data_IF_858631933624
#
_entry.id   IF_858631933624
#
_cell.length_a   1.000
_cell.length_b   1.000
_cell.length_c   1.000
_cell.angle_alpha   90.00
_cell.angle_beta   90.00
_cell.angle_gamma   90.00
#
_symmetry.space_group_name_H-M   'P 1'
#
loop_
_entity.id
_entity.type
_entity.pdbx_description
1 polymer ?
#
# COMPACT_ATOMS: atom_id res chain seq x y z
N UNK A 1 -11.59 -14.84 -2.98
CA UNK A 1 -11.28 -14.33 -1.96
C UNK A 1 -12.05 -13.47 -1.30
N UNK A 2 -13.09 -13.50 0.13
CA UNK A 2 -13.93 -12.95 0.39
C UNK A 2 -13.87 -11.66 0.68
N UNK A 3 -14.62 -10.50 0.13
CA UNK A 3 -14.25 -9.04 0.16
C UNK A 3 -14.98 -8.46 1.58
N UNK A 4 -13.81 -9.09 2.56
CA UNK A 4 -13.58 -8.45 4.16
C UNK A 4 -13.67 -7.14 4.18
N UNK A 5 -14.58 -6.34 4.27
CA UNK A 5 -14.03 -4.71 4.97
C UNK A 5 -13.45 -5.25 6.34
N UNK A 6 -12.58 -4.70 6.72
CA UNK A 6 -11.87 -4.46 8.13
C UNK A 6 -10.98 -3.53 8.08
N UNK A 7 -11.76 -2.29 9.73
CA UNK A 7 -11.45 -1.13 10.52
C UNK A 7 -10.12 -1.71 10.96
N UNK A 8 -9.31 -1.03 10.80
CA UNK A 8 -7.55 -1.10 11.98
C UNK A 8 -8.65 -0.41 13.20
N UNK A 9 -8.11 -1.65 13.95
CA UNK A 9 -7.87 -1.36 15.72
C UNK A 9 -7.19 -0.29 16.44
N UNK A 10 -5.81 0.15 15.74
CA UNK A 10 -5.00 0.81 16.21
C UNK A 10 -5.45 2.30 16.33
N UNK A 11 -4.82 2.51 17.19
CA UNK A 11 -5.12 4.36 17.66
C UNK A 11 -4.63 4.92 16.84
N UNK A 12 -4.89 6.08 15.43
CA UNK A 12 -4.18 7.40 15.41
C UNK A 12 -2.98 8.40 16.30
N UNK A 13 -4.02 8.32 17.69
CA UNK A 13 -3.33 9.06 18.61
C UNK A 13 -1.99 8.48 19.06
N UNK A 14 -1.36 7.17 18.68
CA UNK A 14 -0.77 6.72 18.82
C UNK A 14 0.19 6.79 17.77
N UNK A 15 0.25 7.08 16.63
CA UNK A 15 0.59 7.48 15.42
C UNK A 15 2.08 8.20 15.88
N UNK A 16 2.99 7.43 15.48
CA UNK A 16 4.51 8.28 15.39
C UNK A 16 5.44 9.51 14.27
N UNK A 17 4.31 9.29 13.30
CA UNK A 17 4.41 10.17 11.74
C UNK A 17 2.65 10.78 11.80
N UNK A 18 2.28 11.88 11.80
CA UNK A 18 1.13 11.72 11.12
C UNK A 18 1.34 12.87 9.89
N UNK A 19 1.09 12.77 9.41
CA UNK A 19 1.26 13.76 7.83
C UNK A 19 -0.14 13.59 7.08
N UNK A 20 -0.20 15.15 6.75
CA UNK A 20 -1.53 15.48 5.62
C UNK A 20 -0.60 15.42 4.35
N UNK A 21 -0.91 15.16 3.21
CA UNK A 21 -0.06 14.89 1.90
C UNK A 21 -0.50 16.16 0.60
N UNK A 22 0.31 17.04 0.53
CA UNK A 22 -1.11 18.02 -0.03
C UNK A 22 -1.50 17.37 -1.52
N UNK A 23 -2.48 17.64 -2.31
CA UNK A 23 -2.67 17.25 -3.42
C UNK A 23 -1.78 17.48 -4.81
N UNK A 24 -1.40 16.08 -5.27
CA UNK A 24 -0.58 16.24 -6.21
C UNK A 24 0.94 16.36 -5.54
N UNK A 25 0.96 16.26 -4.39
CA UNK A 25 2.38 15.93 -3.83
C UNK A 25 3.15 14.98 -3.46
N UNK A 26 4.21 14.52 -3.77
CA UNK A 26 4.67 13.21 -3.26
C UNK A 26 4.82 13.34 -1.93
N UNK A 27 4.67 12.11 -1.28
CA UNK A 27 5.64 11.75 0.36
C UNK A 27 6.50 10.41 -0.02
N UNK A 28 7.54 10.19 0.85
CA UNK A 28 8.25 9.01 1.25
C UNK A 28 8.34 8.67 2.71
N UNK A 29 8.17 7.44 3.43
CA UNK A 29 9.07 7.20 4.46
C UNK A 29 9.71 6.17 4.37
N UNK A 30 10.59 5.66 5.48
CA UNK A 30 11.06 4.84 5.95
C UNK A 30 10.18 3.48 6.64
N UNK A 31 10.18 2.24 6.27
CA UNK A 31 9.27 1.71 7.53
C UNK A 31 10.08 0.66 8.28
N UNK A 32 10.28 0.05 9.23
CA UNK A 32 10.78 -0.99 9.56
C UNK A 32 9.72 -2.59 9.89
N UNK A 33 10.29 -3.65 10.05
CA UNK A 33 9.65 -4.33 10.05
C UNK A 33 8.69 -4.53 11.39
N UNK A 34 7.57 -4.51 11.29
CA UNK A 34 6.76 -4.98 12.43
C UNK A 34 5.81 -2.94 12.80
N UNK A 35 6.20 -2.30 11.68
CA UNK A 35 5.37 -1.09 11.92
C UNK A 35 4.31 -1.15 11.02
N UNK A 36 3.14 -0.50 11.05
CA UNK A 36 2.14 -0.39 9.81
C UNK A 36 2.12 1.55 9.71
N UNK A 37 1.52 1.42 8.54
CA UNK A 37 1.05 2.56 8.22
C UNK A 37 -0.04 2.74 7.55
N UNK A 38 -1.15 3.97 7.49
CA UNK A 38 -2.43 4.04 7.41
C UNK A 38 -2.54 5.17 6.15
N UNK A 39 -3.14 4.68 5.09
CA UNK A 39 -3.55 5.74 3.91
C UNK A 39 -5.09 5.96 4.34
N UNK A 40 -5.14 7.50 4.46
CA UNK A 40 -6.93 7.87 5.00
C UNK A 40 -7.04 8.90 3.37
N UNK A 41 -8.17 8.76 2.79
CA UNK A 41 -8.66 9.44 2.27
C UNK A 41 -9.55 10.31 3.26
N UNK A 42 -8.97 11.52 3.43
CA UNK A 42 -9.31 12.73 3.81
C UNK A 42 -10.76 13.27 3.74
N UNK A 43 -11.31 13.61 2.59
CA UNK A 43 -12.02 14.14 1.88
C UNK A 43 -12.68 13.61 0.95
N UNK A 44 -12.75 11.91 0.63
CA UNK A 44 -13.47 11.25 -0.21
C UNK A 44 -13.43 11.54 -1.43
N UNK A 45 -13.26 10.49 -2.59
CA UNK A 45 -13.04 10.30 -3.57
C UNK A 45 -11.38 10.38 -4.25
N UNK A 46 -10.49 10.20 -3.38
CA UNK A 46 -8.68 10.43 -3.31
C UNK A 46 -8.28 9.19 -3.58
N UNK A 47 -7.69 9.19 -4.78
CA UNK A 47 -6.88 7.72 -5.11
C UNK A 47 -5.46 8.27 -5.32
N UNK A 48 -4.69 7.33 -4.48
CA UNK A 48 -3.16 7.64 -4.33
C UNK A 48 -2.34 6.33 -5.47
N UNK A 49 -1.43 6.84 -6.24
CA UNK A 49 -0.48 5.70 -6.42
C UNK A 49 0.58 5.44 -5.36
N UNK A 50 1.02 4.43 -5.02
CA UNK A 50 1.73 3.76 -4.10
C UNK A 50 2.81 3.03 -4.54
N UNK A 51 4.07 3.01 -4.33
CA UNK A 51 5.16 2.13 -4.57
C UNK A 51 5.97 2.07 -3.28
N UNK A 52 6.44 0.77 -3.40
CA UNK A 52 7.09 0.45 -2.34
C UNK A 52 8.93 -0.57 -2.78
N UNK A 53 10.13 -0.14 -1.80
CA UNK A 53 10.96 -0.68 -2.28
C UNK A 53 11.96 -1.20 -1.45
N UNK A 54 12.53 -1.96 -1.20
CA UNK A 54 13.34 -2.39 0.17
C UNK A 54 14.45 -1.28 1.27
N UNK A 55 14.46 -0.50 2.24
CA UNK A 55 15.33 0.18 2.53
C UNK A 55 16.75 -0.40 2.55
N UNK A 56 17.05 -2.04 2.17
CA UNK A 56 18.24 -1.95 2.32
C UNK A 56 18.63 -2.40 0.73
N UNK A 57 17.62 -2.46 -0.23
CA UNK A 57 17.96 -2.31 -1.64
C UNK A 57 16.97 -2.09 -2.72
N UNK A 58 17.07 -0.50 -3.12
CA UNK A 58 15.97 -0.04 -3.83
C UNK A 58 16.24 -0.63 -4.92
N UNK A 59 17.32 -1.26 -5.58
CA UNK A 59 16.53 -2.48 -6.61
C UNK A 59 15.25 -3.48 -6.82
N UNK A 60 15.35 -3.69 -5.25
CA UNK A 60 13.92 -4.81 -5.12
C UNK A 60 12.59 -3.88 -4.58
N UNK A 61 11.44 -3.79 -5.31
CA UNK A 61 10.63 -3.07 -5.66
C UNK A 61 9.58 -3.83 -5.42
N UNK A 62 8.52 -3.33 -5.09
CA UNK A 62 6.79 -3.90 -5.10
C UNK A 62 6.52 -4.64 -6.69
N UNK A 63 6.11 -5.90 -7.06
CA UNK A 63 6.16 -6.33 -7.97
C UNK A 63 4.44 -6.80 -8.34
N UNK A 64 3.86 -5.81 -9.09
CA UNK A 64 2.35 -6.34 -9.36
C UNK A 64 2.35 -7.82 -9.99
N UNK A 65 2.94 -8.23 -10.51
CA UNK A 65 3.11 -9.80 -11.18
C UNK A 65 3.31 -10.70 -9.85
N UNK A 66 4.06 -10.84 -9.35
CA UNK A 66 4.47 -11.43 -8.51
C UNK A 66 3.04 -11.77 -7.28
N UNK A 67 2.75 -10.30 -7.02
CA UNK A 67 1.55 -10.45 -6.18
C UNK A 67 -0.19 -11.07 -6.72
N UNK A 68 -0.37 -11.07 -8.05
CA UNK A 68 -1.59 -11.22 -8.72
C UNK A 68 -0.86 -13.00 -8.82
N UNK A 69 0.30 -13.40 -9.24
CA UNK A 69 0.67 -14.92 -9.59
C UNK A 69 -0.04 -15.55 -7.76
N UNK A 70 1.31 -14.25 -6.93
CA UNK A 70 0.93 -15.96 -5.28
C UNK A 70 -0.30 -15.76 -4.64
N UNK A 71 -1.15 -14.38 -5.10
CA UNK A 71 -2.84 -14.26 -4.36
C UNK A 71 -3.66 -15.13 -5.25
N UNK A 72 -2.97 -15.55 -6.68
CA UNK A 72 -4.19 -15.57 -8.15
C UNK A 72 -6.02 -14.99 -7.90
N UNK A 73 -5.54 -13.59 -7.46
CA UNK A 73 -6.30 -12.13 -7.37
C UNK A 73 -6.42 -11.03 -8.45
N UNK A 74 -6.88 -10.42 -8.93
CA UNK A 74 -6.51 -8.71 -9.10
C UNK A 74 -6.62 -7.58 -8.30
N UNK A 75 -7.64 -7.58 -7.32
CA UNK A 75 -7.91 -6.94 -6.52
C UNK A 75 -6.34 -6.80 -5.35
N UNK A 76 -6.50 -6.08 -4.61
CA UNK A 76 -5.75 -5.86 -3.33
C UNK A 76 -6.60 -5.65 -2.36
N UNK A 77 -6.74 -6.23 -0.98
CA UNK A 77 -7.58 -5.97 0.07
C UNK A 77 -7.02 -6.61 1.35
N UNK A 78 -7.71 -6.13 2.37
CA UNK A 78 -7.46 -7.27 3.61
C UNK A 78 -6.55 -8.79 3.12
N UNK A 79 -5.30 -8.77 3.78
CA UNK A 79 -4.79 -10.01 3.70
C UNK A 79 -4.15 -10.31 2.30
N UNK A 80 -4.20 -9.81 1.76
CA UNK A 80 -3.07 -9.31 0.52
C UNK A 80 -1.73 -9.46 1.14
N UNK A 81 -0.91 -10.12 0.44
CA UNK A 81 0.64 -9.93 0.36
C UNK A 81 1.26 -9.44 -0.73
N UNK A 82 1.71 -7.98 -0.53
CA UNK A 82 3.08 -7.45 -1.81
C UNK A 82 4.23 -8.18 -1.60
N UNK A 83 4.60 -8.68 -2.85
CA UNK A 83 5.61 -9.01 -3.14
C UNK A 83 6.54 -8.81 -3.50
N UNK A 84 7.79 -8.23 -3.64
CA UNK A 84 8.94 -7.83 -4.30
C UNK A 84 9.18 -8.44 -5.65
N UNK A 85 10.09 -7.95 -6.98
CA UNK A 85 10.70 -7.97 -7.97
C UNK A 85 11.49 -9.18 -7.56
N UNK A 86 12.08 -9.58 -6.22
CA UNK A 86 12.70 -11.03 -6.05
C UNK A 86 11.68 -11.87 -5.70
N UNK A 87 10.46 -11.56 -5.17
CA UNK A 87 9.45 -12.66 -4.74
C UNK A 87 9.36 -12.49 -3.70
N UNK A 88 10.01 -12.31 -2.80
CA UNK A 88 10.25 -11.97 -1.22
C UNK A 88 8.64 -11.05 -0.58
N UNK A 89 7.81 -11.32 0.30
CA UNK A 89 7.21 -10.78 1.11
C UNK A 89 7.88 -9.34 1.71
N UNK A 90 7.06 -8.39 1.36
CA UNK A 90 7.58 -7.13 1.49
C UNK A 90 6.92 -6.43 2.41
N UNK A 91 5.04 -6.26 2.27
CA UNK A 91 4.00 -5.89 3.15
C UNK A 91 2.53 -6.36 2.90
N UNK A 92 1.88 -6.53 4.42
CA UNK A 92 1.01 -7.20 4.23
C UNK A 92 -0.43 -6.24 4.55
N UNK A 93 -1.86 -6.11 3.95
CA UNK A 93 -3.03 -5.49 4.37
C UNK A 93 -3.95 -5.78 5.30
N UNK A 94 -3.53 -5.27 6.48
CA UNK A 94 -3.98 -5.92 7.70
C UNK A 94 -5.61 -5.08 8.16
N UNK A 95 -5.42 -4.39 7.47
CA UNK A 95 -7.16 -3.33 7.04
C UNK A 95 -7.25 -2.55 5.77
N UNK A 96 -8.54 -2.90 5.72
CA UNK A 96 -9.14 -2.26 4.24
C UNK A 96 -10.59 -1.88 4.39
N UNK A 97 -11.15 -0.56 4.22
CA UNK A 97 -12.60 -0.03 4.13
C UNK A 97 -13.14 0.20 2.77
N UNK A 98 -12.17 -0.13 1.72
CA UNK A 98 -12.60 0.06 0.39
C UNK A 98 -12.60 -0.92 -0.55
N UNK A 99 -12.15 -2.39 0.19
CA UNK A 99 -12.58 -3.57 -0.20
C UNK A 99 -11.45 -3.89 -1.55
N UNK A 100 -11.19 -2.72 -2.32
CA UNK A 100 -10.73 -3.09 -4.09
C UNK A 100 -9.83 -2.08 -3.75
N UNK A 101 -8.44 -2.36 -3.87
CA UNK A 101 -7.39 -1.45 -4.34
C UNK A 101 -6.61 -1.88 -5.80
N UNK A 102 -6.93 -1.53 -6.87
CA UNK A 102 -6.01 -1.47 -7.68
C UNK A 102 -5.20 -1.78 -7.92
N UNK A 103 -4.31 -2.93 -8.51
CA UNK A 103 -2.75 -3.09 -8.61
C UNK A 103 -2.02 -3.20 -10.39
N UNK A 104 -3.22 -2.49 -10.81
CA UNK A 104 -2.99 -3.05 -12.82
C UNK A 104 -2.42 -1.44 -13.31
N UNK A 105 -3.28 -0.88 -12.48
CA UNK A 105 -2.80 0.66 -12.88
C UNK A 105 -0.92 0.97 -12.67
N UNK A 106 -0.13 1.81 -13.49
CA UNK A 106 1.00 2.05 -13.32
C UNK A 106 0.85 3.34 -12.80
N UNK A 107 2.07 3.65 -12.20
CA UNK A 107 1.96 5.23 -11.57
C UNK A 107 1.60 6.32 -12.72
N UNK A 108 0.94 7.43 -12.44
CA UNK A 108 0.42 8.41 -13.49
C UNK A 108 1.72 9.36 -13.54
N UNK A 109 2.48 9.24 -14.85
CA UNK A 109 3.82 10.13 -14.90
C UNK A 109 3.26 11.34 -15.65
N UNK A 110 2.51 11.87 -15.31
CA UNK A 110 2.04 13.49 -15.71
C UNK A 110 3.49 13.89 -15.43
N UNK A 111 4.21 14.36 -16.34
CA UNK A 111 5.52 15.38 -16.05
C UNK A 111 5.27 17.01 -15.61
N UNK A 112 4.81 17.47 -14.74
CA UNK A 112 4.21 18.81 -14.45
C UNK A 112 5.87 19.78 -15.40
#
# INVERSE_FOLDING_TARGET
MSLTLKTSTLDPAHAVVDVIVPAGEPWMQKLTQGQVFRILDLEGNQAVDTLFFSADDPEEHYSMTHTIQAQRALYLTTGSVLMSSEGRPMLSIVADTCGRHDTLGGASATAS
#
